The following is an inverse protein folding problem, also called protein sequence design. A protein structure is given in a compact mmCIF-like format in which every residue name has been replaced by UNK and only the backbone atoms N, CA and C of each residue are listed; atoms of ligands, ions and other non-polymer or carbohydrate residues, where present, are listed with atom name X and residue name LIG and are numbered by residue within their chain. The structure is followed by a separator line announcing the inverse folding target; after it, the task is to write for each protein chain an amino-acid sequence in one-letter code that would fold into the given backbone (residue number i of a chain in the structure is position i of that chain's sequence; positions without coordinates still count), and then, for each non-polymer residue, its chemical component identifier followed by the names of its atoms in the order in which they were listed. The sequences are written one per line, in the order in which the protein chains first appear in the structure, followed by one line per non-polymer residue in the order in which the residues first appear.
data_IF_655395158756
#
_entry.id   IF_655395158756
#
_cell.length_a   1.000
_cell.length_b   1.000
_cell.length_c   1.000
_cell.angle_alpha   90.00
_cell.angle_beta   90.00
_cell.angle_gamma   90.00
#
_symmetry.space_group_name_H-M   'P 1'
#
loop_
_entity.id
_entity.type
_entity.pdbx_description
1 polymer ?
#
# COMPACT_ATOMS: atom_id res chain seq x y z
N UNK A 1 6.23 -13.89 -0.43
CA UNK A 1 5.69 -12.97 -0.33
C UNK A 1 7.09 -12.56 0.92
N UNK A 2 7.55 -13.78 1.83
CA UNK A 2 8.39 -13.51 2.60
C UNK A 2 9.54 -12.73 2.33
N UNK A 3 10.02 -12.89 1.06
CA UNK A 3 10.74 -12.32 0.29
C UNK A 3 11.15 -10.65 0.81
N UNK A 4 9.92 -10.08 0.34
CA UNK A 4 9.30 -8.43 -0.22
C UNK A 4 9.12 -8.14 1.77
N UNK A 5 8.78 -9.46 2.62
CA UNK A 5 8.34 -8.79 3.92
C UNK A 5 10.40 -8.84 4.85
N UNK A 6 10.81 -9.48 4.32
CA UNK A 6 12.43 -9.45 4.64
C UNK A 6 13.03 -8.30 4.04
N UNK A 7 12.84 -8.06 2.57
CA UNK A 7 13.77 -6.98 2.29
C UNK A 7 13.14 -5.47 2.96
N UNK A 8 11.43 -5.34 3.33
CA UNK A 8 11.41 -4.49 4.26
C UNK A 8 11.77 -4.13 5.55
N UNK A 9 12.27 -5.48 6.30
CA UNK A 9 12.46 -5.34 7.47
C UNK A 9 13.95 -5.20 7.50
N UNK A 10 14.79 -5.69 6.41
CA UNK A 10 16.66 -5.30 6.29
C UNK A 10 16.52 -3.86 6.01
N UNK A 11 15.80 -3.71 5.05
CA UNK A 11 15.90 -2.30 4.85
C UNK A 11 15.70 -0.93 5.18
N UNK A 12 14.40 -1.03 5.98
CA UNK A 12 13.32 -0.66 6.98
C UNK A 12 13.77 -0.57 8.36
N UNK A 13 14.24 -1.95 8.63
CA UNK A 13 14.42 -1.55 10.21
C UNK A 13 13.01 -2.00 10.78
N UNK A 14 11.48 -2.71 10.25
CA UNK A 14 10.55 -2.71 10.53
C UNK A 14 11.00 -4.10 11.34
N UNK A 15 9.80 -4.33 11.77
CA UNK A 15 9.33 -5.56 12.06
C UNK A 15 8.62 -6.46 10.83
N UNK A 16 8.30 -7.78 11.18
CA UNK A 16 7.55 -8.63 10.20
C UNK A 16 5.86 -8.58 10.30
N UNK A 17 5.22 -7.71 11.58
CA UNK A 17 4.36 -7.29 11.26
C UNK A 17 3.96 -5.90 10.54
N UNK A 18 4.63 -5.29 10.94
CA UNK A 18 5.03 -3.77 10.55
C UNK A 18 5.36 -3.62 9.03
N UNK A 19 6.35 -5.11 8.43
CA UNK A 19 6.25 -5.10 6.98
C UNK A 19 5.24 -5.86 6.04
N UNK A 20 4.24 -6.30 6.65
CA UNK A 20 3.15 -6.93 5.90
C UNK A 20 2.00 -6.25 6.14
N UNK A 21 1.58 -5.48 7.46
CA UNK A 21 1.14 -4.04 7.30
C UNK A 21 1.00 -3.47 6.54
N UNK A 22 1.96 -2.79 6.72
CA UNK A 22 2.27 -1.88 5.32
C UNK A 22 2.58 -2.02 3.84
N UNK A 23 3.39 -3.02 3.52
CA UNK A 23 2.99 -3.34 2.15
C UNK A 23 1.52 -3.85 1.88
N UNK A 24 0.50 -4.42 2.92
CA UNK A 24 -0.61 -4.63 2.89
C UNK A 24 -1.79 -3.20 2.41
N UNK A 25 -1.37 -2.48 2.94
CA UNK A 25 -2.14 -0.97 3.04
C UNK A 25 -1.61 -0.35 1.42
N UNK A 26 -0.49 -0.76 1.12
CA UNK A 26 0.13 -0.08 -0.61
C UNK A 26 -0.87 -0.47 -1.92
N UNK A 27 -0.54 -2.24 -1.15
CA UNK A 27 -1.48 -2.83 -2.10
C UNK A 27 -3.04 -2.84 -2.11
N UNK A 28 -3.39 -2.34 -0.89
CA UNK A 28 -5.56 -2.36 -0.92
C UNK A 28 -5.22 -0.91 -1.75
N UNK A 29 -4.12 0.25 -1.31
CA UNK A 29 -4.84 1.33 -2.06
C UNK A 29 -4.39 1.23 -3.73
N UNK A 30 -3.24 0.63 -4.08
CA UNK A 30 -3.14 0.07 -5.84
C UNK A 30 -4.51 -0.58 -6.15
N UNK A 31 -4.72 -1.34 -5.05
CA UNK A 31 -6.11 -1.91 -5.51
C UNK A 31 -7.65 -0.98 -5.94
N UNK A 32 -7.78 0.04 -5.14
CA UNK A 32 -8.61 0.83 -5.53
C UNK A 32 -8.55 1.52 -6.59
N UNK A 33 -6.92 1.74 -7.08
CA UNK A 33 -6.26 2.97 -7.70
C UNK A 33 -6.47 2.07 -9.71
N UNK A 34 -5.96 0.79 -9.36
CA UNK A 34 -6.18 0.07 -10.72
C UNK A 34 -7.72 -0.27 -11.01
N UNK A 35 -8.18 -1.18 -9.36
CA UNK A 35 -9.68 -1.57 -10.49
C UNK A 35 -9.36 -2.57 -11.04
N UNK A 36 -10.02 -3.13 -12.16
CA UNK A 36 -9.65 -4.05 -12.73
C UNK A 36 -8.49 -4.54 -12.96
N UNK A 37 -7.83 -3.62 -12.96
CA UNK A 37 -5.96 -3.69 -13.65
C UNK A 37 -5.03 -4.64 -12.83
N UNK A 38 -5.51 -4.19 -11.35
CA UNK A 38 -5.18 -4.96 -10.00
C UNK A 38 -5.22 -6.50 -10.17
N UNK A 39 -5.81 -7.29 -11.02
CA UNK A 39 -6.12 -8.65 -11.35
C UNK A 39 -4.83 -9.12 -11.70
N UNK A 40 -4.43 -8.44 -12.62
CA UNK A 40 -3.03 -8.48 -12.89
C UNK A 40 -2.12 -8.79 -12.12
N UNK A 41 -1.82 -7.98 -11.05
CA UNK A 41 -1.23 -8.31 -9.80
C UNK A 41 -1.34 -9.24 -9.28
N UNK A 42 -2.51 -9.66 -8.96
CA UNK A 42 -3.05 -10.98 -8.08
C UNK A 42 -2.94 -12.33 -8.80
N UNK A 43 -3.00 -12.45 -10.13
CA UNK A 43 -2.77 -13.72 -10.91
C UNK A 43 -1.28 -13.38 -10.75
N UNK A 44 -0.44 -12.66 -10.98
CA UNK A 44 1.18 -13.06 -10.91
C UNK A 44 1.72 -12.76 -9.76
N UNK A 45 0.97 -12.69 -8.56
CA UNK A 45 1.32 -12.39 -7.28
C UNK A 45 0.26 -12.96 -6.11
N UNK A 46 -0.73 -14.19 -6.52
CA UNK A 46 -1.51 -14.33 -5.41
C UNK A 46 -1.09 -13.75 -4.08
N UNK A 47 -0.10 -14.10 -3.48
CA UNK A 47 0.07 -13.68 -1.77
C UNK A 47 -0.27 -12.26 -1.88
N UNK A 48 -0.14 -11.41 -2.40
CA UNK A 48 -0.79 -9.93 -2.43
C UNK A 48 -1.94 -10.14 -1.46
N UNK A 49 -2.87 -10.39 -1.89
CA UNK A 49 -4.60 -10.74 -1.33
C UNK A 49 -4.18 -11.35 0.20
N UNK A 50 -2.83 -11.93 0.65
CA UNK A 50 -2.75 -12.05 1.90
C UNK A 50 -1.91 -11.32 2.63
N UNK A 51 -1.54 -10.09 1.78
CA UNK A 51 -0.83 -8.81 2.42
C UNK A 51 -1.89 -8.23 2.81
N UNK A 52 -3.15 -7.82 1.70
CA UNK A 52 -4.43 -6.92 1.81
C UNK A 52 -5.16 -7.22 2.93
N UNK A 53 -5.01 -8.54 3.18
CA UNK A 53 -5.87 -9.09 4.32
C UNK A 53 -5.02 -8.99 6.07
N UNK A 54 -3.76 -8.92 5.38
CA UNK A 54 -3.03 -8.71 6.74
C UNK A 54 -3.05 -7.52 7.03
N UNK A 55 -3.14 -6.35 6.32
CA UNK A 55 -3.13 -4.92 6.64
C UNK A 55 -4.56 -4.89 7.79
N UNK A 56 -4.12 -3.47 8.41
CA UNK A 56 -4.68 -2.82 9.22
C UNK A 56 -6.30 -2.33 8.96
N UNK A 57 -7.47 -3.03 9.48
CA UNK A 57 -9.11 -2.16 9.00
C UNK A 57 -8.42 -0.70 8.99
N UNK A 58 -9.28 -0.25 8.19
CA UNK A 58 -9.46 1.11 8.39
C UNK A 58 -10.80 1.34 9.15
N UNK A 59 -11.08 1.08 10.17
CA UNK A 59 -12.27 1.00 10.53
C UNK A 59 -12.54 2.22 11.42
N UNK A 60 -11.98 2.56 12.23
CA UNK A 60 -12.03 4.30 12.90
C UNK A 60 -11.75 5.06 12.50
N UNK A 61 -10.40 4.89 11.39
CA UNK A 61 -9.68 6.18 10.55
C UNK A 61 -10.54 6.47 9.33
N UNK A 62 -10.94 5.01 8.88
CA UNK A 62 -11.55 5.62 7.22
C UNK A 62 -13.21 6.14 7.35
N UNK A 63 -13.86 6.25 8.87
CA UNK A 63 -14.95 6.96 9.02
C UNK A 63 -14.71 8.22 8.73
N UNK A 64 -13.89 9.03 10.06
CA UNK A 64 -13.22 10.23 9.67
C UNK A 64 -12.50 10.81 8.51
N UNK A 65 -11.86 9.94 7.86
CA UNK A 65 -11.27 10.02 6.51
C UNK A 65 -12.37 10.38 5.47
N UNK A 66 -13.34 9.28 5.34
CA UNK A 66 -14.08 9.40 4.43
C UNK A 66 -15.36 10.85 4.97
N UNK A 67 -15.52 11.20 5.79
CA UNK A 67 -16.38 12.74 6.09
C UNK A 67 -15.51 13.89 5.68
N UNK A 68 -13.93 13.38 5.83
CA UNK A 68 -12.96 14.29 5.36
C UNK A 68 -13.19 14.80 3.79
N UNK A 69 -12.77 13.32 3.06
CA UNK A 69 -13.17 13.40 2.01
C UNK A 69 -13.80 13.87 0.96
N UNK A 70 -14.93 13.62 1.90
CA UNK A 70 -16.17 14.39 1.58
C UNK A 70 -16.60 15.46 1.84
N UNK A 71 -15.93 16.03 2.54
CA UNK A 71 -16.41 17.52 3.31
C UNK A 71 -15.20 18.43 2.21
N UNK A 72 -13.80 18.25 1.96
CA UNK A 72 -12.92 18.66 1.14
C UNK A 72 -13.30 18.20 -0.31
N UNK A 73 -14.63 17.43 -0.77
CA UNK A 73 -15.34 17.39 -1.99
C UNK A 73 -14.24 17.19 -3.08
N UNK A 74 -13.71 16.40 -3.66
CA UNK A 74 -12.73 16.90 -4.81
C UNK A 74 -12.17 16.06 -5.21
N UNK A 75 -12.11 15.44 -6.44
CA UNK A 75 -11.23 14.72 -7.05
C UNK A 75 -10.21 14.93 -7.54
N UNK A 76 -9.52 16.29 -6.55
CA UNK A 76 -8.31 16.73 -6.61
C UNK A 76 -7.43 16.22 -5.26
N UNK A 77 -8.60 15.44 -4.57
CA UNK A 77 -8.21 15.60 -3.51
C UNK A 77 -7.65 14.08 -3.26
N UNK A 78 -8.07 13.38 -4.36
CA UNK A 78 -8.28 11.83 -4.50
C UNK A 78 -6.72 11.20 -4.25
N UNK A 79 -5.28 11.53 -4.32
CA UNK A 79 -3.67 11.35 -4.16
C UNK A 79 -3.50 11.59 -2.96
N UNK A 80 -4.13 12.79 -1.99
CA UNK A 80 -3.97 13.20 -0.44
C UNK A 80 -4.66 12.49 0.55
N UNK A 81 -6.06 12.24 -0.22
CA UNK A 81 -7.18 10.87 0.69
C UNK A 81 -6.36 9.95 0.22
N UNK A 82 -5.94 9.58 -0.40
CA UNK A 82 -5.18 7.85 -0.07
C UNK A 82 -3.76 7.89 0.46
N UNK A 83 -3.18 8.79 0.27
CA UNK A 83 -2.19 9.29 1.16
C UNK A 83 -2.16 9.37 2.65
N UNK A 84 -3.08 10.12 2.66
CA UNK A 84 -4.04 10.24 4.69
C UNK A 84 -4.25 8.94 4.92
N UNK A 85 -4.73 8.21 4.17
CA UNK A 85 -5.60 6.46 4.58
C UNK A 85 -4.40 5.98 4.65
N UNK A 86 -3.16 6.04 3.92
CA UNK A 86 -2.25 5.48 4.38
C UNK A 86 -1.22 5.36 5.77
N UNK A 87 -1.28 7.26 5.48
CA UNK A 87 -0.84 7.66 7.21
C UNK A 87 -1.31 7.08 8.36
N UNK A 88 -2.87 6.75 8.22
CA UNK A 88 -3.91 6.52 9.48
C UNK A 88 -3.48 4.75 9.34
N UNK A 89 -3.58 3.63 8.68
CA UNK A 89 -2.94 2.64 8.42
C UNK A 89 -1.27 2.40 8.75
N UNK A 90 -0.61 3.00 8.50
CA UNK A 90 0.89 3.40 9.12
C UNK A 90 0.73 3.53 10.75
N UNK A 91 -0.21 4.47 11.20
CA UNK A 91 0.22 4.97 12.76
C UNK A 91 -0.77 3.88 13.31
N UNK A 92 -1.34 3.10 12.94
CA UNK A 92 -1.97 1.88 13.63
C UNK A 92 -0.85 0.86 13.92
N UNK A 93 -0.33 0.20 12.75
CA UNK A 93 1.09 -0.47 12.74
C UNK A 93 2.40 0.60 13.24
N UNK A 94 2.15 1.23 14.50
CA UNK A 94 3.26 2.08 15.09
C UNK A 94 4.41 3.15 13.66
N UNK A 95 4.34 2.61 12.68
CA UNK A 95 4.86 3.08 11.83
C UNK A 95 4.72 5.03 11.36
N UNK A 96 5.83 5.35 11.13
CA UNK A 96 5.39 6.61 10.92
C UNK A 96 5.28 7.09 9.35
N UNK A 97 4.51 7.93 9.22
CA UNK A 97 3.92 8.73 7.88
C UNK A 97 5.10 8.34 6.54
N UNK A 98 5.95 9.15 7.29
CA UNK A 98 7.30 9.17 6.38
C UNK A 98 8.08 7.50 5.87
N UNK A 99 7.22 7.00 6.27
CA UNK A 99 7.39 5.49 6.10
C UNK A 99 7.00 4.86 4.28
N UNK A 100 5.84 5.68 4.13
CA UNK A 100 5.20 5.43 3.18
C UNK A 100 6.23 5.52 2.02
N UNK A 101 6.88 6.49 1.88
CA UNK A 101 7.73 6.84 1.08
C UNK A 101 8.98 6.05 1.09
N UNK A 102 9.44 5.22 1.85
CA UNK A 102 10.42 4.17 1.83
C UNK A 102 9.71 2.98 1.39
N UNK A 103 8.81 2.31 1.97
CA UNK A 103 8.47 1.48 1.74
C UNK A 103 7.75 1.08 0.19
N UNK A 104 7.21 2.21 -0.74
CA UNK A 104 6.90 2.40 -2.37
C UNK A 104 8.40 1.84 -3.28
N UNK A 105 9.11 2.67 -3.26
CA UNK A 105 10.16 2.06 -3.68
C UNK A 105 10.76 0.32 -3.92
N UNK A 106 10.75 0.25 -1.98
CA UNK A 106 10.90 -1.34 -1.96
C UNK A 106 10.38 -2.15 -2.60
N UNK A 107 8.59 -2.21 -2.44
CA UNK A 107 7.55 -2.91 -3.43
C UNK A 107 7.75 -2.69 -4.59
N UNK A 108 8.24 -1.52 -5.37
CA UNK A 108 8.48 -1.70 -6.78
C UNK A 108 9.01 -2.29 -6.89
N UNK A 109 10.89 -2.06 -6.89
CA UNK A 109 12.03 -3.02 -6.63
C UNK A 109 11.79 -4.48 -6.82
N UNK A 110 11.07 -4.61 -5.83
CA UNK A 110 10.07 -6.40 -5.83
C UNK A 110 9.67 -6.69 -6.88
N UNK A 111 8.55 -6.03 -7.22
CA UNK A 111 7.51 -6.26 -8.24
C UNK A 111 8.41 -5.89 -9.58
N UNK A 112 8.89 -5.73 -9.62
CA UNK A 112 10.15 -5.75 -11.23
C UNK A 112 11.01 -6.37 -11.13
N UNK A 113 11.25 -7.60 -10.29
CA UNK A 113 11.86 -8.44 -10.28
C UNK A 113 11.34 -9.43 -10.36
N UNK A 114 10.10 -9.27 -9.89
CA UNK A 114 9.33 -10.60 -9.67
C UNK A 114 7.79 -11.05 -10.83
N UNK A 115 7.55 -9.54 -11.10
CA UNK A 115 6.68 -10.20 -12.36
C UNK A 115 6.76 -9.15 -13.11
N UNK A 116 7.80 -8.28 -13.53
CA UNK A 116 8.43 -7.43 -14.59
C UNK A 116 7.81 -6.42 -14.86
N UNK A 117 8.46 -5.39 -15.43
CA UNK A 117 8.49 -3.92 -14.91
C UNK A 117 7.09 -2.84 -15.62
N UNK A 118 6.13 -3.98 -16.82
CA UNK A 118 4.58 -3.36 -16.71
C UNK A 118 3.92 -3.53 -15.59
N UNK A 119 3.94 -4.46 -14.81
CA UNK A 119 3.20 -4.82 -13.45
C UNK A 119 3.29 -3.75 -12.64
N UNK A 120 5.15 -3.29 -11.91
CA UNK A 120 5.65 -2.81 -11.14
C UNK A 120 5.16 -1.16 -11.75
N UNK A 121 5.41 -0.94 -13.27
CA UNK A 121 4.71 0.43 -13.80
C UNK A 121 3.13 0.84 -13.49
N UNK A 122 2.77 -0.46 -13.27
CA UNK A 122 1.01 0.23 -12.88
C UNK A 122 0.89 0.31 -11.36
N UNK A 123 1.97 -0.41 -10.76
CA UNK A 123 1.52 0.24 -8.69
C UNK A 123 2.55 1.30 -8.90
N UNK A 124 3.60 1.31 -9.47
CA UNK A 124 3.95 2.79 -9.25
C UNK A 124 3.37 3.96 -10.19
N UNK A 125 2.50 3.59 -10.60
CA UNK A 125 1.43 4.57 -11.41
C UNK A 125 0.14 5.09 -10.53
N UNK A 126 -0.15 3.84 -9.50
CA UNK A 126 -0.99 3.90 -8.63
C UNK A 126 -0.40 4.38 -7.31
N UNK A 127 0.77 4.78 -7.35
CA UNK A 127 1.18 5.03 -5.63
C UNK A 127 1.71 6.74 -5.73
N UNK A 128 1.68 7.22 -7.12
CA UNK A 128 2.21 8.33 -7.27
C UNK A 128 0.76 9.63 -6.99
#
# INVERSE_FOLDING_TARGET
MNELIQQLMSQLGVNADQAKGGAGLLFKMVQGKLGGDFSKITQALPAVTDLIKAAPAEGGASKLLGGLASAIGGGKAGGLASLASLAGGFSQLKLDPGMIGKFAPVVISFLQGKVGKDIAGLVAGALK
#
